data_IF_404187564488
#
_entry.id   IF_404187564488
#
_cell.length_a   1.000
_cell.length_b   1.000
_cell.length_c   1.000
_cell.angle_alpha   90.00
_cell.angle_beta   90.00
_cell.angle_gamma   90.00
#
_symmetry.space_group_name_H-M   'P 1'
#
loop_
_entity.id
_entity.type
_entity.pdbx_description
1 polymer ?
#
# COMPACT_ATOMS: atom_id res chain seq x y z
N UNK A 1 30.38 -37.53 -23.81
CA UNK A 1 30.06 -36.39 -23.97
C UNK A 1 28.77 -36.37 -23.05
N UNK A 2 29.28 -35.28 -21.85
CA UNK A 2 28.13 -34.78 -20.55
C UNK A 2 26.97 -34.30 -21.01
N UNK A 3 25.42 -34.73 -21.40
CA UNK A 3 24.78 -33.58 -21.75
C UNK A 3 24.63 -32.06 -21.59
N UNK A 4 24.56 -30.89 -22.06
CA UNK A 4 24.43 -29.59 -21.71
C UNK A 4 23.00 -29.58 -21.10
N UNK A 5 23.11 -29.12 -19.78
CA UNK A 5 22.56 -28.55 -18.68
C UNK A 5 22.05 -27.14 -19.43
N UNK A 6 20.69 -27.25 -20.66
CA UNK A 6 20.27 -25.95 -20.92
C UNK A 6 19.56 -25.54 -19.86
N UNK A 7 19.59 -24.66 -18.63
CA UNK A 7 18.90 -23.84 -18.49
C UNK A 7 18.07 -22.74 -18.75
N UNK A 8 16.59 -23.38 -18.81
CA UNK A 8 16.17 -22.77 -19.48
C UNK A 8 15.83 -21.19 -18.80
N UNK A 9 16.24 -20.09 -19.71
CA UNK A 9 16.50 -18.80 -19.80
C UNK A 9 15.24 -18.44 -19.15
N UNK A 10 15.18 -17.91 -17.53
CA UNK A 10 14.04 -17.48 -17.06
C UNK A 10 13.30 -15.87 -17.83
N UNK A 11 12.00 -15.85 -17.75
CA UNK A 11 11.69 -15.17 -18.24
C UNK A 11 11.98 -13.60 -18.00
N UNK A 12 12.62 -12.97 -18.52
CA UNK A 12 13.03 -11.41 -18.03
C UNK A 12 12.00 -10.59 -16.98
N UNK A 13 10.77 -10.92 -17.52
CA UNK A 13 9.47 -9.92 -16.86
C UNK A 13 9.25 -10.39 -15.55
N UNK A 14 9.37 -11.76 -15.31
CA UNK A 14 9.14 -12.37 -13.79
C UNK A 14 9.82 -11.87 -12.87
N UNK A 15 8.57 -11.20 -12.12
CA UNK A 15 9.21 -10.64 -10.75
C UNK A 15 8.32 -9.59 -9.86
N UNK A 16 8.61 -9.32 -9.30
CA UNK A 16 7.80 -7.99 -8.64
C UNK A 16 8.46 -6.41 -8.87
N UNK A 17 7.92 -5.50 -9.48
CA UNK A 17 7.94 -4.25 -10.26
C UNK A 17 8.10 -3.10 -9.73
N UNK A 18 8.54 -2.22 -8.81
CA UNK A 18 8.02 -0.63 -8.29
C UNK A 18 8.37 0.20 -9.27
N UNK A 19 7.00 1.04 -9.38
CA UNK A 19 7.52 2.53 -10.39
C UNK A 19 7.05 3.76 -10.24
N UNK A 20 8.17 4.18 -9.73
CA UNK A 20 7.63 6.29 -9.27
C UNK A 20 7.65 6.94 -10.71
N UNK A 21 6.33 6.86 -11.08
CA UNK A 21 5.54 7.16 -12.45
C UNK A 21 5.86 9.22 -12.29
N UNK A 22 7.34 9.46 -12.62
CA UNK A 22 7.34 11.06 -12.22
C UNK A 22 6.38 12.05 -13.80
N UNK A 23 5.77 12.59 -13.24
CA UNK A 23 4.80 13.85 -13.91
C UNK A 23 5.24 15.10 -13.58
N UNK A 24 4.82 16.14 -14.66
CA UNK A 24 5.71 17.07 -14.52
C UNK A 24 4.65 18.24 -12.73
N UNK A 25 3.45 17.69 -12.68
CA UNK A 25 2.95 17.93 -10.83
C UNK A 25 3.25 17.25 -10.03
N UNK A 26 3.64 15.62 -10.31
CA UNK A 26 3.40 14.61 -8.97
C UNK A 26 4.06 13.52 -9.56
N UNK A 27 4.94 12.75 -8.61
CA UNK A 27 5.41 11.49 -8.66
C UNK A 27 4.08 10.33 -8.40
N UNK A 28 3.98 9.05 -9.07
CA UNK A 28 2.65 8.25 -8.43
C UNK A 28 3.37 6.95 -8.25
N UNK A 29 3.10 6.52 -7.25
CA UNK A 29 3.84 4.76 -7.05
C UNK A 29 2.35 4.33 -8.08
N UNK A 30 3.11 2.87 -8.62
CA UNK A 30 2.37 1.97 -9.25
C UNK A 30 3.35 0.55 -9.42
N UNK A 31 2.67 -0.56 -9.56
CA UNK A 31 3.54 -1.79 -9.30
C UNK A 31 2.89 -2.73 -10.13
N UNK A 32 4.35 -3.67 -10.42
CA UNK A 32 3.79 -5.01 -11.86
C UNK A 32 4.40 -6.15 -11.17
N UNK A 33 3.04 -7.29 -10.87
CA UNK A 33 4.09 -8.32 -10.69
C UNK A 33 3.89 -9.58 -11.99
N UNK A 34 4.80 -9.62 -12.09
CA UNK A 34 4.62 -11.22 -12.89
C UNK A 34 5.13 -12.50 -12.93
N UNK A 35 4.73 -13.58 -12.93
CA UNK A 35 4.66 -14.76 -12.66
C UNK A 35 4.23 -15.35 -13.83
N UNK A 36 5.14 -17.32 -13.79
CA UNK A 36 5.32 -17.87 -14.36
C UNK A 36 4.53 -19.08 -13.84
N UNK A 37 3.27 -19.53 -14.19
CA UNK A 37 2.35 -20.88 -13.34
C UNK A 37 1.90 -21.34 -14.33
N UNK A 38 2.32 -23.13 -14.13
CA UNK A 38 1.80 -23.84 -15.27
C UNK A 38 2.59 -23.37 -16.87
N UNK A 39 3.81 -22.99 -16.80
CA UNK A 39 3.95 -22.60 -18.14
C UNK A 39 3.25 -21.39 -19.03
N UNK A 40 2.16 -20.79 -18.35
CA UNK A 40 1.79 -19.42 -18.79
C UNK A 40 2.26 -18.05 -18.20
N UNK A 41 2.20 -16.80 -18.26
CA UNK A 41 2.23 -16.04 -17.58
C UNK A 41 0.83 -15.52 -17.36
N UNK A 42 1.28 -15.38 -15.60
CA UNK A 42 0.45 -14.28 -14.78
C UNK A 42 0.61 -12.89 -14.42
N UNK A 43 -0.26 -11.86 -15.07
CA UNK A 43 0.60 -10.78 -14.88
C UNK A 43 -0.67 -9.82 -14.07
N UNK A 44 0.16 -8.74 -12.82
CA UNK A 44 -0.54 -8.42 -12.15
C UNK A 44 -0.61 -7.05 -12.06
N UNK A 45 -1.20 -5.68 -11.75
CA UNK A 45 -0.94 -4.42 -11.64
C UNK A 45 -1.59 -3.75 -10.71
N UNK A 46 -1.10 -2.90 -10.24
CA UNK A 46 -1.19 -1.57 -9.08
C UNK A 46 -1.64 -0.85 -9.89
N UNK A 47 -2.37 0.14 -9.76
CA UNK A 47 -2.25 1.87 -10.39
C UNK A 47 -2.35 1.84 -9.05
N UNK A 48 -2.06 3.79 -9.40
CA UNK A 48 -2.04 4.88 -8.77
C UNK A 48 -2.52 4.95 -7.74
N UNK A 49 -4.13 4.45 -7.68
CA UNK A 49 -5.01 4.23 -6.75
C UNK A 49 -6.35 2.89 -6.96
N UNK A 50 -6.59 2.62 -6.11
CA UNK A 50 -7.68 1.29 -6.29
C UNK A 50 -7.10 0.30 -5.86
N UNK A 51 -7.61 -0.86 -6.48
CA UNK A 51 -7.04 -2.19 -6.30
C UNK A 51 -6.11 -2.53 -7.15
N UNK A 52 -5.22 -3.79 -6.75
CA UNK A 52 -4.56 -4.71 -7.44
C UNK A 52 -5.26 -5.55 -8.30
N UNK A 53 -4.99 -6.02 -9.52
CA UNK A 53 -5.75 -6.25 -10.38
C UNK A 53 -5.06 -7.41 -11.43
N UNK A 54 -5.63 -8.55 -11.73
CA UNK A 54 -4.56 -9.24 -13.02
C UNK A 54 -5.40 -8.76 -14.55
N UNK A 55 -3.89 -8.44 -15.08
CA UNK A 55 -4.23 -8.05 -16.48
C UNK A 55 -4.60 -9.13 -17.25
N UNK A 56 -5.48 -8.97 -18.07
CA UNK A 56 -6.01 -10.36 -18.39
C UNK A 56 -5.64 -9.61 -20.36
N UNK A 57 -5.48 -8.59 -20.40
CA UNK A 57 -4.90 -8.35 -22.16
C UNK A 57 -3.54 -8.00 -21.85
N UNK A 58 -2.62 -8.67 -22.54
CA UNK A 58 -1.39 -8.59 -22.27
C UNK A 58 -0.46 -9.05 -23.75
N UNK A 59 0.61 -9.13 -24.64
CA UNK A 59 1.42 -9.62 -25.31
C UNK A 59 2.77 -9.50 -24.87
N UNK A 60 3.59 -10.40 -24.89
CA UNK A 60 4.74 -10.23 -24.80
C UNK A 60 5.27 -11.18 -26.61
N UNK A 61 6.20 -10.21 -26.62
CA UNK A 61 6.68 -10.30 -28.00
C UNK A 61 7.85 -9.74 -28.27
N UNK A 62 8.84 -10.08 -29.35
CA UNK A 62 9.98 -9.58 -29.18
C UNK A 62 10.78 -8.81 -28.48
N UNK A 63 10.86 -9.52 -27.34
CA UNK A 63 11.51 -9.13 -25.99
C UNK A 63 11.02 -8.17 -25.49
N UNK A 64 9.36 -7.24 -25.52
CA UNK A 64 8.31 -6.52 -25.31
C UNK A 64 7.40 -7.36 -24.61
N UNK A 65 7.09 -6.82 -23.28
CA UNK A 65 5.87 -7.05 -22.48
C UNK A 65 4.60 -5.35 -23.12
N UNK A 66 3.74 -5.82 -23.78
CA UNK A 66 2.73 -4.87 -23.93
C UNK A 66 1.33 -5.11 -23.04
N UNK A 67 0.95 -4.12 -22.28
CA UNK A 67 -0.39 -4.31 -21.23
C UNK A 67 -1.13 -3.26 -21.93
N UNK A 68 -2.80 -3.94 -22.10
CA UNK A 68 -3.45 -3.11 -22.00
C UNK A 68 -4.20 -3.40 -20.72
N UNK A 69 -4.53 -1.64 -19.79
CA UNK A 69 -4.72 -1.91 -18.55
C UNK A 69 -6.42 -1.63 -18.34
N UNK A 70 -6.87 -1.84 -17.13
CA UNK A 70 -8.19 -1.43 -17.69
C UNK A 70 -8.79 0.02 -17.16
N UNK A 71 -9.96 0.07 -18.00
CA UNK A 71 -10.24 1.21 -17.65
C UNK A 71 -11.11 1.94 -16.80
N UNK A 72 -9.87 3.51 -15.65
CA UNK A 72 -11.10 3.65 -14.67
C UNK A 72 -12.75 4.76 -15.29
N UNK A 73 -13.02 4.78 -16.61
CA UNK A 73 -14.39 4.75 -16.37
C UNK A 73 -14.21 4.75 -17.89
N UNK A 74 -15.94 4.99 -18.65
CA UNK A 74 -15.67 4.79 -20.35
C UNK A 74 -15.53 5.80 -20.70
N UNK A 75 -15.24 7.43 -20.11
CA UNK A 75 -14.73 8.82 -20.42
C UNK A 75 -13.15 8.97 -21.05
N UNK A 76 -12.43 7.83 -20.44
CA UNK A 76 -10.78 7.78 -20.65
C UNK A 76 -10.69 7.03 -21.21
N UNK A 77 -9.71 7.47 -21.98
CA UNK A 77 -8.67 6.44 -22.73
C UNK A 77 -7.96 5.43 -22.27
N UNK A 78 -7.91 4.42 -22.77
CA UNK A 78 -7.62 3.11 -22.18
C UNK A 78 -6.31 3.77 -21.63
N UNK A 79 -5.22 2.90 -20.77
CA UNK A 79 -3.61 2.62 -20.76
C UNK A 79 -3.27 1.95 -20.84
N UNK A 80 -2.52 2.11 -21.84
CA UNK A 80 -1.43 0.91 -21.96
C UNK A 80 0.27 1.19 -21.87
N UNK A 81 0.69 0.14 -21.39
CA UNK A 81 2.21 -0.03 -21.03
C UNK A 81 2.96 -0.53 -21.99
N UNK A 82 4.18 -0.45 -22.51
CA UNK A 82 5.38 -1.29 -23.33
C UNK A 82 6.44 -1.22 -22.80
N UNK A 83 6.90 -2.46 -22.35
CA UNK A 83 8.08 -2.57 -21.34
C UNK A 83 9.11 -3.44 -21.99
N UNK A 84 10.46 -2.84 -21.78
CA UNK A 84 11.55 -3.92 -22.22
C UNK A 84 11.95 -4.02 -20.34
N UNK A 85 12.66 -5.58 -20.60
CA UNK A 85 13.77 -5.73 -19.54
C UNK A 85 14.51 -5.61 -19.73
N UNK A 86 15.82 -4.90 -18.64
CA UNK A 86 17.32 -5.06 -18.90
C UNK A 86 18.00 -5.53 -17.03
N UNK A 87 18.21 -6.52 -16.75
CA UNK A 87 18.27 -7.13 -15.75
C UNK A 87 16.93 -6.02 -14.64
N UNK A 88 17.56 -5.74 -13.29
CA UNK A 88 16.96 -5.09 -12.60
C UNK A 88 16.28 -4.22 -12.82
N UNK A 89 15.92 -3.93 -14.13
CA UNK A 89 14.99 -2.61 -14.49
C UNK A 89 14.18 -2.89 -15.59
N UNK A 90 12.72 -2.49 -15.49
CA UNK A 90 11.87 -2.19 -16.60
C UNK A 90 11.83 -1.02 -17.28
N UNK A 91 11.92 -0.81 -18.51
CA UNK A 91 12.03 0.79 -19.40
C UNK A 91 10.86 0.57 -20.21
N UNK A 92 10.47 1.92 -20.54
CA UNK A 92 9.56 2.09 -21.57
C UNK A 92 8.68 2.82 -21.64
N UNK A 93 7.01 2.80 -21.59
CA UNK A 93 6.73 3.85 -22.07
C UNK A 93 4.46 3.61 -21.80
N UNK A 94 4.37 4.28 -20.30
CA UNK A 94 2.71 4.81 -21.06
C UNK A 94 2.38 5.35 -21.97
N UNK A 95 0.95 5.06 -22.46
CA UNK A 95 -0.03 5.64 -23.53
C UNK A 95 -1.26 5.55 -22.90
N UNK A 96 -1.85 7.21 -22.51
CA UNK A 96 -3.45 7.63 -22.24
C UNK A 96 -3.50 8.66 -23.56
N UNK A 97 -4.47 8.22 -24.72
CA UNK A 97 -5.03 8.85 -25.60
C UNK A 97 -3.66 9.37 -26.41
N UNK A 98 -3.37 10.41 -26.54
CA UNK A 98 -1.71 10.94 -26.77
C UNK A 98 -0.82 11.72 -26.22
N UNK A 99 -1.38 11.47 -24.87
CA UNK A 99 -0.57 11.83 -23.64
C UNK A 99 0.78 10.12 -23.85
N UNK A 100 2.33 10.51 -23.48
CA UNK A 100 3.01 9.37 -23.41
C UNK A 100 3.82 10.00 -22.33
N UNK A 101 4.36 9.01 -21.25
CA UNK A 101 4.92 9.18 -20.09
C UNK A 101 6.30 8.36 -19.59
N UNK A 102 7.13 8.22 -19.54
CA UNK A 102 8.27 7.35 -19.56
C UNK A 102 8.00 6.65 -18.58
N UNK A 103 8.45 5.24 -18.54
CA UNK A 103 8.33 4.81 -17.49
C UNK A 103 10.02 3.91 -17.18
N UNK A 104 9.97 4.15 -16.10
CA UNK A 104 11.35 3.25 -15.50
C UNK A 104 10.73 2.66 -14.21
N UNK A 105 10.92 1.44 -13.89
CA UNK A 105 10.86 0.02 -12.72
C UNK A 105 11.72 -0.62 -12.49
N UNK A 106 11.92 -0.45 -11.24
CA UNK A 106 12.86 -1.37 -10.40
C UNK A 106 12.69 -2.82 -10.17
N UNK A 107 13.25 -3.63 -9.98
CA UNK A 107 13.06 -5.08 -9.58
C UNK A 107 12.71 -4.50 -8.06
N UNK A 108 11.26 -4.71 -7.55
CA UNK A 108 11.33 -4.53 -6.30
C UNK A 108 12.26 -5.90 -5.06
N UNK A 109 12.39 -5.28 -4.10
CA UNK A 109 13.49 -5.97 -3.35
C UNK A 109 12.75 -7.15 -2.52
N UNK A 110 13.72 -7.93 -2.45
CA UNK A 110 12.57 -9.52 -1.56
C UNK A 110 12.32 -9.04 -0.04
N UNK A 111 12.59 -8.26 0.94
CA UNK A 111 12.87 -7.63 1.88
C UNK A 111 12.11 -8.48 3.16
N UNK A 112 12.84 -9.60 2.81
CA UNK A 112 12.34 -11.25 3.92
C UNK A 112 13.77 -10.81 5.04
N UNK A 113 13.15 -10.88 6.46
CA UNK A 113 13.86 -10.66 7.11
C UNK A 113 13.14 -11.10 8.42
N UNK A 114 14.79 -11.82 9.31
CA UNK A 114 14.02 -11.86 10.59
C UNK A 114 13.71 -11.49 11.29
N UNK A 115 12.74 -12.10 12.21
CA UNK A 115 12.14 -11.05 13.05
C UNK A 115 13.12 -10.71 14.43
N UNK A 116 13.18 -9.26 14.95
CA UNK A 116 13.75 -8.68 15.71
C UNK A 116 13.93 -9.45 16.84
N UNK A 117 15.10 -10.00 17.52
CA UNK A 117 14.97 -10.44 18.73
C UNK A 117 14.80 -9.54 20.20
N UNK A 118 14.69 -8.30 19.87
CA UNK A 118 14.14 -7.03 20.86
C UNK A 118 13.46 -6.12 20.18
N UNK A 119 12.57 -5.26 21.30
CA UNK A 119 12.08 -4.17 20.62
C UNK A 119 12.34 -2.90 21.84
N UNK A 120 12.04 -1.92 21.42
CA UNK A 120 12.30 -1.02 22.41
C UNK A 120 10.84 -1.25 22.84
N UNK A 121 11.06 -0.15 24.23
CA UNK A 121 9.29 0.34 24.93
C UNK A 121 8.58 0.97 24.14
N UNK A 122 7.09 0.92 24.17
CA UNK A 122 6.58 1.89 23.47
C UNK A 122 6.68 3.12 23.54
N UNK A 123 6.82 3.96 22.98
CA UNK A 123 6.84 5.34 22.95
C UNK A 123 5.88 6.43 21.95
N UNK A 124 5.09 7.37 22.17
CA UNK A 124 3.99 7.90 21.65
C UNK A 124 4.07 8.26 20.54
N UNK A 125 3.70 8.45 19.28
CA UNK A 125 4.23 8.85 18.21
C UNK A 125 2.89 10.04 17.80
N UNK A 126 1.87 9.97 18.89
CA UNK A 126 0.65 10.74 18.76
C UNK A 126 0.92 11.74 20.49
N UNK A 127 0.76 13.19 20.62
CA UNK A 127 1.04 13.22 22.07
C UNK A 127 -0.17 13.67 22.60
N UNK A 128 -1.83 13.63 22.01
CA UNK A 128 -2.81 13.78 22.47
C UNK A 128 -2.64 15.19 22.57
N UNK A 129 -1.96 16.36 22.65
CA UNK A 129 -1.85 17.97 22.55
C UNK A 129 -2.26 18.76 21.27
N UNK A 130 -0.97 18.47 20.09
CA UNK A 130 -0.82 19.23 19.03
C UNK A 130 -0.65 17.96 18.22
N UNK A 131 -0.46 18.43 16.71
CA UNK A 131 0.03 18.15 15.57
C UNK A 131 1.87 17.67 15.46
N UNK A 132 2.06 18.08 16.92
CA UNK A 132 3.40 17.63 16.82
C UNK A 132 4.00 16.41 16.12
N UNK A 133 5.07 16.32 15.14
CA UNK A 133 5.34 15.18 15.00
C UNK A 133 4.61 14.57 12.93
N UNK A 134 3.87 15.30 12.95
CA UNK A 134 2.48 15.19 11.85
C UNK A 134 2.60 16.23 10.98
N UNK A 135 2.31 16.19 10.08
CA UNK A 135 2.52 17.12 8.98
C UNK A 135 1.31 16.61 7.58
N UNK A 136 0.92 17.85 7.26
CA UNK A 136 -0.54 17.42 6.05
C UNK A 136 0.36 17.27 4.97
N UNK A 137 -0.07 15.91 4.02
CA UNK A 137 0.00 16.08 2.35
C UNK A 137 -0.19 16.75 1.39
N UNK A 138 0.26 17.65 0.80
CA UNK A 138 0.19 18.51 -0.22
C UNK A 138 0.02 20.32 0.40
N UNK A 139 -1.14 20.82 -0.02
CA UNK A 139 -1.39 21.67 0.57
C UNK A 139 -2.12 22.17 1.83
N UNK A 140 -1.11 22.53 2.88
CA UNK A 140 -1.49 22.45 4.58
C UNK A 140 -2.92 23.23 4.88
N UNK A 141 -3.51 24.56 3.33
CA UNK A 141 -4.30 24.37 4.19
C UNK A 141 -5.67 23.87 3.69
N UNK A 142 -5.74 22.85 3.04
CA UNK A 142 -6.81 21.63 2.91
C UNK A 142 -7.07 20.68 3.80
N UNK A 143 -6.09 21.26 5.19
CA UNK A 143 -6.10 20.18 6.52
C UNK A 143 -7.22 20.20 7.38
N UNK A 144 -8.05 19.28 6.74
CA UNK A 144 -8.87 19.12 8.34
C UNK A 144 -8.76 18.62 9.53
N UNK A 145 -7.45 18.26 9.62
CA UNK A 145 -6.75 17.38 10.80
C UNK A 145 -6.91 18.52 12.07
N UNK A 146 -6.82 17.60 13.17
CA UNK A 146 -6.62 18.51 14.37
C UNK A 146 -6.98 17.44 15.53
N UNK A 147 -6.94 18.71 16.92
CA UNK A 147 -6.90 17.70 17.83
C UNK A 147 -7.66 18.03 18.83
N UNK A 148 -8.78 17.31 19.36
CA UNK A 148 -9.75 18.11 20.21
C UNK A 148 -10.01 16.67 21.08
N UNK A 149 -9.87 17.04 22.38
CA UNK A 149 -10.23 16.55 24.03
C UNK A 149 -8.95 14.97 23.65
N UNK A 150 -8.13 15.16 23.16
CA UNK A 150 -6.52 14.55 23.36
C UNK A 150 -6.63 13.73 22.17
N UNK A 151 -7.48 13.75 20.90
CA UNK A 151 -7.91 12.80 20.21
C UNK A 151 -7.44 13.71 18.84
N UNK A 152 -6.99 12.96 17.85
CA UNK A 152 -6.25 13.22 16.74
C UNK A 152 -7.88 13.26 15.96
N UNK A 153 -8.30 14.25 15.37
CA UNK A 153 -9.17 13.95 14.61
C UNK A 153 -9.04 14.84 12.71
N UNK A 154 -10.16 13.93 11.99
CA UNK A 154 -10.04 14.23 10.51
C UNK A 154 -11.85 14.63 11.06
N UNK A 155 -11.85 16.15 10.94
CA UNK A 155 -13.46 16.67 10.35
C UNK A 155 -14.29 16.68 9.26
N UNK A 156 -13.28 16.40 8.17
CA UNK A 156 -14.28 16.54 6.86
C UNK A 156 -12.93 16.07 5.90
N UNK A 157 -13.35 15.94 4.85
CA UNK A 157 -12.38 15.61 3.59
C UNK A 157 -11.38 16.44 3.48
N UNK A 158 -9.97 16.20 3.61
CA UNK A 158 -9.15 17.09 3.10
C UNK A 158 -7.93 16.74 2.85
N UNK A 159 -6.67 17.25 3.24
CA UNK A 159 -5.61 16.49 3.08
C UNK A 159 -5.34 15.21 3.40
N UNK A 160 -3.95 14.56 3.28
CA UNK A 160 -3.75 13.06 3.97
C UNK A 160 -2.85 13.93 5.00
N UNK A 161 -2.69 13.16 6.37
CA UNK A 161 -1.73 13.68 7.05
C UNK A 161 -0.45 12.32 7.47
N UNK A 162 1.03 12.75 7.69
CA UNK A 162 1.64 11.49 7.46
C UNK A 162 2.57 11.98 8.58
N UNK A 163 3.14 10.80 9.17
CA UNK A 163 4.16 11.34 10.44
C UNK A 163 5.58 11.59 9.73
N UNK A 164 6.58 12.91 10.49
CA UNK A 164 7.56 13.71 10.17
C UNK A 164 8.78 12.34 10.29
N UNK A 165 8.47 11.37 10.79
CA UNK A 165 9.44 10.57 10.96
C UNK A 165 9.21 9.31 10.28
N UNK A 166 10.26 8.64 9.80
CA UNK A 166 10.52 7.46 8.69
C UNK A 166 10.66 6.33 9.72
N UNK A 167 10.00 5.11 9.70
CA UNK A 167 10.38 3.95 10.00
C UNK A 167 10.66 2.49 8.83
N UNK A 168 10.87 1.74 9.59
CA UNK A 168 11.83 0.54 8.28
C UNK A 168 10.83 -0.86 9.18
N UNK A 169 11.26 -1.71 10.43
CA UNK A 169 10.35 -2.82 10.73
C UNK A 169 10.16 -2.27 12.15
N UNK A 170 9.04 -2.41 12.52
CA UNK A 170 7.70 -1.79 13.43
C UNK A 170 7.14 -2.51 14.09
N UNK A 171 6.94 -2.32 15.68
CA UNK A 171 5.48 -2.79 16.23
C UNK A 171 4.78 -1.70 16.52
N UNK A 172 3.67 -1.31 15.79
CA UNK A 172 2.68 0.27 16.12
C UNK A 172 1.28 -0.27 17.24
N UNK A 173 0.73 0.34 17.50
CA UNK A 173 -0.55 0.27 18.18
C UNK A 173 -0.99 1.97 17.82
N UNK A 174 -2.44 1.29 17.22
CA UNK A 174 -3.07 2.29 17.52
C UNK A 174 -5.04 2.34 17.89
N UNK A 175 -5.73 3.11 18.13
CA UNK A 175 -6.98 3.07 18.32
C UNK A 175 -7.71 3.73 17.55
N UNK A 176 -8.78 3.31 17.03
CA UNK A 176 -9.80 4.29 15.86
C UNK A 176 -10.93 4.32 16.45
N UNK A 177 -12.18 5.38 16.46
CA UNK A 177 -13.17 5.31 16.18
C UNK A 177 -13.48 5.69 14.67
N UNK A 178 -14.18 4.66 13.66
CA UNK A 178 -14.52 4.63 12.49
C UNK A 178 -15.93 4.96 12.62
N UNK A 179 -16.98 6.06 11.82
CA UNK A 179 -18.27 6.51 12.24
C UNK A 179 -18.52 5.62 11.23
N UNK A 180 -19.92 4.96 11.19
CA UNK A 180 -20.79 4.56 10.01
C UNK A 180 -20.45 4.93 9.03
N UNK A 181 -20.71 4.81 7.70
CA UNK A 181 -20.10 5.00 6.09
C UNK A 181 -18.62 5.79 6.34
N UNK A 182 -17.83 5.64 7.36
CA UNK A 182 -16.75 6.09 7.60
C UNK A 182 -15.58 5.75 6.35
N UNK A 183 -14.62 6.01 5.81
CA UNK A 183 -13.94 5.97 4.95
C UNK A 183 -11.96 6.74 5.45
N UNK A 184 -11.57 5.65 5.09
CA UNK A 184 -9.77 6.24 5.42
C UNK A 184 -8.85 4.81 5.68
N UNK A 185 -7.63 5.35 5.74
CA UNK A 185 -6.81 4.28 5.68
C UNK A 185 -5.50 4.61 6.36
N UNK A 186 -4.84 3.42 7.07
CA UNK A 186 -3.38 3.63 7.86
C UNK A 186 -2.89 3.53 6.95
N UNK A 187 -1.45 3.66 6.77
CA UNK A 187 -0.55 3.48 5.91
C UNK A 187 0.81 2.93 6.42
N UNK A 188 1.61 2.02 6.41
CA UNK A 188 2.40 1.41 7.01
C UNK A 188 3.17 1.80 5.75
N UNK A 189 4.49 2.53 6.38
CA UNK A 189 5.44 3.21 5.29
C UNK A 189 5.19 3.92 4.79
N UNK A 190 3.84 4.45 4.63
CA UNK A 190 3.41 5.43 3.22
C UNK A 190 2.87 4.12 2.12
N UNK A 191 3.09 3.04 2.35
CA UNK A 191 2.66 1.71 1.09
C UNK A 191 1.85 1.14 0.90
N UNK A 192 1.68 0.62 2.39
CA UNK A 192 0.39 -0.66 2.60
C UNK A 192 -0.26 -0.23 3.87
N UNK A 193 -1.59 0.22 2.78
CA UNK A 193 -3.04 0.49 3.45
C UNK A 193 -3.61 -0.34 4.32
N UNK A 194 -3.26 -0.10 5.85
CA UNK A 194 -4.69 -0.46 6.72
C UNK A 194 -6.09 -0.47 6.32
N UNK A 195 -6.99 -1.14 5.80
CA UNK A 195 -8.31 -0.32 5.49
C UNK A 195 -9.15 -0.04 6.74
N UNK A 196 -9.67 1.43 6.79
CA UNK A 196 -10.18 1.63 8.27
C UNK A 196 -12.34 2.49 7.55
N UNK A 197 -12.68 1.24 7.08
CA UNK A 197 -13.57 1.39 6.61
C UNK A 197 -15.21 0.80 7.27
N UNK A 198 -16.29 1.65 7.31
CA UNK A 198 -17.49 1.25 7.49
C UNK A 198 -18.98 1.10 6.09
N UNK A 199 -17.98 1.02 5.26
CA UNK A 199 -19.13 1.24 3.73
C UNK A 199 -20.25 -0.04 3.95
N UNK A 200 -21.35 -0.34 3.51
CA UNK A 200 -22.12 -1.53 3.11
C UNK A 200 -21.19 -2.49 2.95
N UNK A 201 -21.30 -3.80 3.49
CA UNK A 201 -20.99 -4.94 3.29
C UNK A 201 -21.24 -5.29 2.50
N UNK A 202 -22.04 -5.57 1.58
CA UNK A 202 -22.54 -6.08 0.26
C UNK A 202 -22.10 -4.87 -0.86
N UNK A 203 -20.91 -4.30 -0.84
CA UNK A 203 -20.43 -3.34 -1.86
C UNK A 203 -19.15 -3.55 -1.71
N UNK A 204 -18.55 -4.34 -0.55
CA UNK A 204 -16.57 -4.87 -0.87
C UNK A 204 -16.17 -6.16 -0.79
N UNK A 205 -15.41 -6.52 -1.02
CA UNK A 205 -15.15 -7.76 -1.12
C UNK A 205 -14.08 -7.98 0.24
N UNK A 206 -13.86 -9.09 0.50
CA UNK A 206 -12.81 -9.68 2.45
C UNK A 206 -12.17 -8.46 2.00
N UNK A 207 -10.80 -8.14 1.22
CA UNK A 207 -9.53 -7.60 1.08
C UNK A 207 -9.57 -6.37 1.17
N UNK A 208 -11.04 -5.88 1.13
CA UNK A 208 -11.16 -3.87 0.88
C UNK A 208 -12.05 -3.53 1.93
N UNK A 209 -12.21 -4.60 3.28
CA UNK A 209 -12.61 -4.31 4.70
C UNK A 209 -12.01 -3.96 5.71
N UNK A 210 -12.74 -3.59 6.62
CA UNK A 210 -11.72 -2.73 7.87
C UNK A 210 -10.94 -3.42 8.00
N UNK A 211 -9.76 -3.42 8.31
CA UNK A 211 -8.04 -4.14 8.65
C UNK A 211 -7.57 -5.33 7.92
N UNK A 212 -8.08 -5.01 6.60
CA UNK A 212 -7.57 -5.84 5.39
C UNK A 212 -6.09 -4.80 5.31
N UNK A 213 -4.80 -5.44 4.25
CA UNK A 213 -4.00 -4.64 3.10
C UNK A 213 -5.23 -4.50 2.31
N UNK A 214 -5.38 -3.15 1.68
CA UNK A 214 -5.96 -3.18 1.01
C UNK A 214 -5.80 -3.68 -0.80
N UNK A 215 -6.85 -4.51 -1.27
CA UNK A 215 -6.73 -5.33 -1.92
C UNK A 215 -5.75 -6.26 -2.54
N UNK A 216 -5.05 -6.54 -1.36
CA UNK A 216 -3.85 -7.76 -0.86
C UNK A 216 -4.42 -9.03 -0.18
N UNK A 217 -4.41 -8.49 0.92
CA UNK A 217 -4.68 -9.14 2.14
C UNK A 217 -5.80 -9.60 3.02
N UNK A 218 -7.03 -10.16 3.03
CA UNK A 218 -8.30 -9.99 3.91
C UNK A 218 -8.17 -10.67 5.17
N UNK A 219 -8.71 -9.73 6.35
CA UNK A 219 -8.62 -10.64 7.62
C UNK A 219 -8.97 -11.84 7.52
N UNK A 220 -8.80 -12.36 8.22
CA UNK A 220 -8.99 -14.07 8.87
C UNK A 220 -8.63 -14.27 10.50
N UNK A 221 -10.15 -14.35 11.39
CA UNK A 221 -11.23 -13.96 11.01
C UNK A 221 -11.70 -12.41 10.58
N UNK A 222 -12.57 -12.32 9.80
CA UNK A 222 -13.33 -11.02 9.37
C UNK A 222 -14.29 -11.09 10.61
N UNK A 223 -13.72 -9.70 11.31
CA UNK A 223 -14.71 -9.72 12.68
C UNK A 223 -15.65 -8.49 12.20
N UNK A 224 -17.04 -8.95 13.26
CA UNK A 224 -18.17 -7.90 12.88
C UNK A 224 -18.02 -6.51 12.67
N UNK A 225 -18.58 -5.39 12.09
CA UNK A 225 -18.60 -4.57 11.99
C UNK A 225 -19.36 -3.89 13.47
N UNK A 226 -18.31 -2.45 13.56
CA UNK A 226 -18.92 -2.21 15.07
C UNK A 226 -18.53 -0.64 14.67
N UNK A 227 -19.07 0.16 13.68
CA UNK A 227 -19.33 1.33 13.83
C UNK A 227 -19.22 1.93 14.54
N UNK A 228 -18.60 3.57 15.00
CA UNK A 228 -19.05 4.76 16.45
C UNK A 228 -18.42 3.96 17.32
N UNK A 229 -17.67 2.64 17.23
CA UNK A 229 -16.96 1.93 18.52
C UNK A 229 -15.21 2.01 18.44
N UNK A 230 -14.85 2.26 19.58
CA UNK A 230 -13.35 2.42 19.68
C UNK A 230 -13.17 0.74 19.10
N UNK A 231 -11.91 0.72 18.34
CA UNK A 231 -11.14 -0.08 17.52
C UNK A 231 -9.48 -0.24 18.11
N UNK A 232 -9.28 -1.18 18.84
CA UNK A 232 -7.20 -1.49 18.87
C UNK A 232 -7.23 -2.55 17.65
N UNK A 233 -6.06 -1.80 17.06
CA UNK A 233 -5.23 -2.42 15.80
C UNK A 233 -3.65 -2.53 16.47
N UNK A 234 -2.76 -4.13 17.00
CA UNK A 234 -1.54 -4.00 16.71
C UNK A 234 -1.08 -4.31 15.63
N UNK A 235 -0.30 -4.15 15.18
CA UNK A 235 0.59 -4.21 13.98
C UNK A 235 1.85 -4.21 13.78
N UNK A 236 2.56 -5.76 13.56
CA UNK A 236 3.85 -5.91 13.41
C UNK A 236 4.47 -6.05 11.68
N UNK A 237 5.20 -5.02 11.74
CA UNK A 237 5.76 -5.40 10.28
C UNK A 237 7.30 -5.54 10.25
N UNK A 238 7.47 -6.93 9.81
CA UNK A 238 9.14 -6.57 9.72
C UNK A 238 9.79 -7.48 7.88
N UNK A 239 10.19 -6.77 7.72
CA UNK A 239 10.17 -6.19 6.06
C UNK A 239 8.70 -6.02 5.07
N UNK A 240 8.53 -7.43 4.45
CA UNK A 240 7.16 -7.46 3.94
C UNK A 240 6.05 -8.60 4.42
N UNK A 241 6.66 -9.02 5.95
CA UNK A 241 6.14 -9.58 6.80
C UNK A 241 5.17 -9.11 7.79
N UNK A 242 3.92 -9.31 7.58
CA UNK A 242 2.59 -8.01 8.41
C UNK A 242 2.42 -9.37 9.53
N UNK A 243 1.99 -8.84 10.90
CA UNK A 243 0.67 -9.80 11.61
C UNK A 243 -0.03 -8.35 11.62
N UNK A 244 -1.40 -8.54 11.82
CA UNK A 244 -2.38 -7.54 12.65
C UNK A 244 -3.41 -8.26 13.45
N UNK A 245 -3.05 -7.65 14.43
CA UNK A 245 -4.59 -7.95 15.91
C UNK A 245 -5.25 -6.79 16.11
N UNK A 246 -6.99 -7.40 15.82
CA UNK A 246 -7.76 -6.04 15.77
C UNK A 246 -8.26 -6.73 16.96
N UNK A 247 -8.45 -5.54 18.10
CA UNK A 247 -9.44 -5.98 19.16
C UNK A 247 -8.94 -7.38 19.66
N UNK A 248 -7.72 -7.43 19.83
CA UNK A 248 -7.20 -8.54 20.92
C UNK A 248 -6.92 -9.57 19.70
N UNK A 249 -7.87 -9.46 18.40
CA UNK A 249 -7.77 -11.23 17.56
C UNK A 249 -7.07 -11.38 16.77
N UNK A 250 -6.13 -12.03 16.04
CA UNK A 250 -4.69 -12.01 15.34
C UNK A 250 -5.79 -12.60 14.27
N UNK A 251 -6.21 -11.18 13.31
CA UNK A 251 -6.86 -10.99 11.88
C UNK A 251 -6.35 -11.71 10.63
N UNK A 252 -4.46 -10.98 11.18
CA UNK A 252 -4.07 -11.55 9.80
C UNK A 252 -2.50 -12.22 10.20
N UNK A 253 -1.66 -13.20 10.01
CA UNK A 253 -0.89 -13.86 10.59
C UNK A 253 0.34 -14.23 10.15
N UNK A 254 1.57 -13.46 9.91
CA UNK A 254 2.99 -13.44 9.02
C UNK A 254 2.60 -13.51 7.74
N UNK A 255 1.91 -12.41 7.31
CA UNK A 255 1.55 -12.64 5.87
C UNK A 255 2.67 -11.93 4.73
N UNK A 256 3.30 -12.53 3.97
CA UNK A 256 3.91 -11.25 2.86
C UNK A 256 3.10 -10.60 2.40
N UNK A 257 3.41 -9.09 2.51
CA UNK A 257 2.59 -8.19 1.39
C UNK A 257 3.48 -8.43 -0.03
N UNK A 258 2.70 -8.71 -0.94
CA UNK A 258 3.08 -8.94 -2.43
C UNK A 258 3.70 -7.97 -2.86
N UNK A 259 3.08 -6.18 -2.69
CA UNK A 259 3.63 -5.13 -3.02
C UNK A 259 2.71 -3.73 -2.75
N UNK A 260 3.17 -2.54 -2.98
CA UNK A 260 2.53 -1.39 -2.27
C UNK A 260 0.56 -1.40 -2.63
N UNK A 261 -0.14 -0.81 -1.90
CA UNK A 261 -1.51 -0.52 -2.01
C UNK A 261 -1.72 0.53 -3.06
N UNK A 262 -2.98 0.86 -3.51
CA UNK A 262 -3.17 1.78 -4.04
C UNK A 262 -3.39 3.24 -2.76
N UNK A 263 -3.06 4.62 -3.42
CA UNK A 263 -2.68 5.59 -2.73
C UNK A 263 -1.37 5.12 -2.07
N UNK A 264 -0.37 4.76 -2.25
CA UNK A 264 1.11 4.74 -1.96
C UNK A 264 1.75 6.38 -1.95
N UNK A 265 2.53 6.46 -1.05
CA UNK A 265 3.30 7.74 -1.46
C UNK A 265 4.32 7.93 -2.72
N UNK A 266 5.21 6.50 -2.39
CA UNK A 266 5.90 6.15 -3.26
C UNK A 266 6.13 4.72 -3.59
N UNK A 267 7.10 3.95 -4.50
CA UNK A 267 6.88 2.53 -4.82
C UNK A 267 8.52 2.34 -4.20
N UNK A 268 9.46 2.83 -3.25
CA UNK A 268 10.30 2.71 -2.98
C UNK A 268 10.44 1.37 -1.30
N UNK A 269 10.02 0.62 -2.08
CA UNK A 269 9.62 -0.36 -0.90
C UNK A 269 11.08 -0.87 -0.12
N UNK A 270 11.92 -0.62 -0.57
CA UNK A 270 13.07 -0.82 0.37
C UNK A 270 13.63 -0.11 1.11
N UNK A 271 12.98 1.18 1.43
CA UNK A 271 13.25 2.42 2.50
C UNK A 271 12.13 2.42 3.66
N UNK A 272 13.21 3.26 4.65
CA UNK A 272 12.34 3.33 5.94
C UNK A 272 11.19 4.71 4.48
N UNK A 273 9.83 4.26 5.92
CA UNK A 273 8.41 5.33 5.43
C UNK A 273 8.27 5.75 6.45
N UNK A 274 7.15 7.04 5.71
CA UNK A 274 6.39 7.49 7.05
C UNK A 274 5.18 6.99 7.45
N UNK A 275 4.50 6.82 8.72
CA UNK A 275 3.12 6.36 8.40
C UNK A 275 2.16 7.26 7.96
N UNK A 276 1.17 6.91 7.39
CA UNK A 276 0.10 8.56 6.52
C UNK A 276 -1.23 7.71 7.23
N UNK A 277 -2.31 8.87 7.38
CA UNK A 277 -3.62 8.77 7.65
C UNK A 277 -4.39 9.15 6.33
N UNK A 278 -5.07 8.55 5.80
CA UNK A 278 -6.17 9.08 5.20
C UNK A 278 -7.08 10.12 5.28
N UNK A 279 -7.07 11.53 4.71
CA UNK A 279 -8.23 12.82 5.23
C UNK A 279 -8.58 13.22 3.84
N UNK A 280 -8.92 12.31 2.53
CA UNK A 280 -8.91 12.60 1.59
C UNK A 280 -10.48 11.28 0.82
N UNK A 281 -11.42 11.05 1.73
CA UNK A 281 -12.19 10.47 2.07
C UNK A 281 -13.33 10.94 3.02
N UNK A 282 -14.25 10.56 3.53
CA UNK A 282 -15.01 10.72 4.59
C UNK A 282 -14.42 11.07 5.51
N UNK A 283 -14.81 12.46 6.38
CA UNK A 283 -14.47 12.95 7.41
C UNK A 283 -14.95 12.16 8.96
N UNK A 284 -14.84 12.33 9.62
CA UNK A 284 -15.23 12.21 11.18
C UNK A 284 -14.61 10.82 11.63
N UNK A 285 -13.37 10.44 10.90
CA UNK A 285 -12.40 9.29 12.36
C UNK A 285 -11.61 10.01 13.19
N UNK A 286 -11.81 9.30 14.51
CA UNK A 286 -10.79 9.82 15.42
C UNK A 286 -9.83 8.40 15.75
N UNK A 287 -8.90 9.13 16.38
CA UNK A 287 -8.08 8.36 16.85
C UNK A 287 -7.09 8.65 17.88
N UNK A 288 -6.42 7.75 18.58
CA UNK A 288 -6.01 7.91 20.24
C UNK A 288 -5.00 6.90 20.04
N UNK A 289 -3.92 7.16 21.05
CA UNK A 289 -2.71 5.54 21.83
C UNK A 289 -2.28 5.62 20.68
N UNK A 290 -1.48 6.23 19.60
CA UNK A 290 -0.74 5.81 18.51
C UNK A 290 0.43 5.83 19.06
N UNK A 291 1.24 3.94 19.41
CA UNK A 291 2.43 4.42 19.58
C UNK A 291 3.03 3.30 19.05
N UNK A 292 4.22 3.29 19.17
CA UNK A 292 5.32 2.92 18.41
C UNK A 292 6.70 2.32 18.95
N UNK A 293 6.85 0.96 18.45
CA UNK A 293 8.52 0.50 19.36
C UNK A 293 9.21 -0.28 17.64
N UNK A 294 10.49 0.42 18.29
CA UNK A 294 11.27 0.07 16.46
C UNK A 294 12.50 -1.47 17.64
N UNK A 295 12.76 -2.31 16.49
CA UNK A 295 14.11 -3.03 16.88
C UNK A 295 15.43 -2.43 17.64
N UNK A 296 15.50 -3.17 18.64
CA UNK A 296 16.83 -3.27 19.51
C UNK A 296 18.26 -2.86 18.60
N UNK A 297 18.88 -2.36 18.75
CA UNK A 297 20.43 -2.70 17.87
C UNK A 297 20.96 -3.38 18.70
#
# INVERSE_FOLDING_TARGET
MAPAVVHAQTNPFVGRWDFNIVTPNSTRASWLGVAEKNGALEVWFQPTGGNVYQVKDFKLKNSKLKLNLAKKSKKRPALKWELTANGNQLTGFQKRGKETTQLTGVRAPELKRATPLAWTDPEPLFNGKNLDGWEPIGDPSKSHWGVKNGLLVNEEHGANLKSARKFDDFRLHFEVNCPDHGNSGFYLRGRYEIQLEYEPLTANPPERRIGSIYGRIAPKPDLPRTPGQWETFDVTLVGRTLTVVRNGVKTIDAQEIEGITGGALDANEGEPGPFYIQGDHTGGLQFRNITISVPKN
#
